data_IF_813103491876
#
_entry.id   IF_813103491876
#
_cell.length_a   1.000
_cell.length_b   1.000
_cell.length_c   1.000
_cell.angle_alpha   90.00
_cell.angle_beta   90.00
_cell.angle_gamma   90.00
#
_symmetry.space_group_name_H-M   'P 1'
#
loop_
_entity.id
_entity.type
_entity.pdbx_description
1 polymer ?
#
# COMPACT_ATOMS: atom_id res chain seq x y z
N UNK A 1 -7.30 -7.30 18.59
CA UNK A 1 -6.26 -7.62 16.96
C UNK A 1 -5.06 -8.12 17.31
N UNK A 2 -4.12 -7.42 18.31
CA UNK A 2 -2.93 -8.07 18.64
C UNK A 2 -3.13 -9.49 18.84
N UNK A 3 -3.84 -9.81 20.55
CA UNK A 3 -3.89 -11.05 20.80
C UNK A 3 -4.40 -12.42 19.83
N UNK A 4 -5.43 -11.65 18.74
CA UNK A 4 -6.04 -12.69 18.06
C UNK A 4 -5.03 -12.93 16.68
N UNK A 5 -4.41 -11.92 16.54
CA UNK A 5 -3.42 -11.92 15.40
C UNK A 5 -2.21 -12.69 15.90
N UNK A 6 -1.35 -12.94 17.04
CA UNK A 6 -0.39 -13.82 17.65
C UNK A 6 -1.20 -14.84 17.89
N UNK A 7 -1.86 -15.38 18.32
CA UNK A 7 -2.43 -16.49 18.44
C UNK A 7 -3.07 -17.37 16.92
N UNK A 8 -4.09 -17.14 15.93
CA UNK A 8 -4.18 -17.42 15.68
C UNK A 8 -4.03 -16.87 13.91
N UNK A 9 -4.21 -15.65 13.90
CA UNK A 9 -4.26 -14.91 11.75
C UNK A 9 -2.63 -15.08 11.48
N UNK A 10 -1.69 -15.18 12.49
CA UNK A 10 -0.43 -15.02 12.08
C UNK A 10 0.11 -16.05 10.89
N UNK A 11 -0.43 -17.35 11.48
CA UNK A 11 -0.15 -18.45 10.33
C UNK A 11 0.02 -18.09 8.82
N UNK A 12 -0.98 -17.85 8.74
CA UNK A 12 -1.06 -17.18 6.88
C UNK A 12 -0.57 -15.88 7.03
N UNK A 13 0.01 -14.90 7.79
CA UNK A 13 0.49 -13.70 7.38
C UNK A 13 1.27 -13.48 6.16
N UNK A 14 2.39 -14.21 6.01
CA UNK A 14 3.45 -13.94 5.25
C UNK A 14 3.11 -14.39 3.47
N UNK A 15 1.70 -15.53 3.39
CA UNK A 15 1.51 -15.62 2.56
C UNK A 15 0.47 -14.37 1.83
N UNK A 16 -0.09 -13.61 2.85
CA UNK A 16 -1.46 -12.97 2.63
C UNK A 16 -1.27 -11.16 2.56
N UNK A 17 0.44 -11.04 2.95
CA UNK A 17 0.62 -9.59 3.28
C UNK A 17 0.38 -8.83 1.91
N UNK A 18 1.14 -9.79 0.83
CA UNK A 18 0.64 -8.84 -0.36
C UNK A 18 -0.92 -8.62 -1.19
N UNK A 19 -1.13 -9.44 -0.68
CA UNK A 19 -2.91 -9.72 -0.92
C UNK A 19 -4.52 -8.76 -0.76
N UNK A 20 -4.73 -7.95 -1.63
CA UNK A 20 -5.33 -6.90 -1.04
C UNK A 20 -6.41 -7.13 0.18
N UNK A 21 -7.44 -8.23 -0.47
CA UNK A 21 -8.45 -9.03 -0.06
C UNK A 21 -8.27 -9.55 1.48
N UNK A 22 -7.18 -10.92 1.48
CA UNK A 22 -6.50 -11.94 2.55
C UNK A 22 -6.32 -11.07 3.63
N UNK A 23 -5.35 -9.84 3.08
CA UNK A 23 -4.19 -9.30 4.13
C UNK A 23 -5.48 -8.43 5.53
N UNK A 24 -6.88 -7.87 5.07
CA UNK A 24 -7.58 -7.30 5.82
C UNK A 24 -8.14 -8.14 6.87
N UNK A 25 -7.87 -9.62 6.35
CA UNK A 25 -8.33 -10.71 7.77
C UNK A 25 -7.05 -11.54 8.31
N UNK A 26 -5.81 -11.75 7.68
CA UNK A 26 -4.80 -12.28 7.98
C UNK A 26 -3.61 -11.31 8.70
N UNK A 27 -3.61 -10.28 8.45
CA UNK A 27 -2.54 -8.88 8.95
C UNK A 27 -3.04 -8.44 10.26
N UNK A 28 -1.98 -8.01 11.07
CA UNK A 28 -2.01 -7.84 11.97
C UNK A 28 -3.52 -6.73 12.64
N UNK A 29 -3.43 -5.49 11.54
CA UNK A 29 -4.27 -4.45 11.50
C UNK A 29 -3.93 -3.71 12.81
N UNK A 30 -2.70 -3.86 13.36
CA UNK A 30 -2.12 -2.60 14.48
C UNK A 30 -1.79 -1.29 14.60
N UNK A 31 -1.31 -1.17 12.96
CA UNK A 31 -0.74 0.15 12.62
C UNK A 31 -1.90 1.60 13.02
N UNK A 32 -3.06 1.45 13.25
CA UNK A 32 -4.04 2.41 13.38
C UNK A 32 -3.47 2.94 15.43
N UNK A 33 -3.49 1.66 16.01
CA UNK A 33 -3.48 1.79 17.58
C UNK A 33 -2.04 2.10 17.88
N UNK A 34 -1.16 2.12 16.99
CA UNK A 34 0.14 2.37 17.50
C UNK A 34 0.20 3.99 17.17
N UNK A 35 -0.21 4.67 16.18
CA UNK A 35 -0.21 5.71 15.74
C UNK A 35 -0.96 6.34 16.65
N UNK A 36 -2.57 6.03 17.14
CA UNK A 36 -2.70 6.73 18.25
C UNK A 36 -2.70 6.47 19.40
N UNK A 37 -1.10 6.13 20.08
CA UNK A 37 -0.63 5.32 21.17
C UNK A 37 -1.89 4.76 21.97
N UNK A 38 -2.72 3.95 21.47
CA UNK A 38 -3.35 2.84 22.27
C UNK A 38 -2.45 1.53 22.73
N UNK A 39 -1.48 1.30 22.06
CA UNK A 39 -0.15 0.38 22.38
C UNK A 39 0.70 1.06 21.50
N UNK A 40 2.02 0.81 22.34
CA UNK A 40 3.36 0.88 21.82
C UNK A 40 3.92 -0.05 21.77
N UNK A 41 4.89 0.37 20.47
CA UNK A 41 5.42 -0.51 19.80
C UNK A 41 6.65 -1.69 20.54
N UNK A 42 7.17 -0.92 22.04
CA UNK A 42 7.56 -1.92 22.56
C UNK A 42 6.58 -3.22 23.21
N UNK A 43 5.60 -2.57 23.73
CA UNK A 43 4.11 -3.70 24.10
C UNK A 43 4.13 -4.95 23.05
N UNK A 44 3.69 -4.59 22.15
CA UNK A 44 3.58 -4.86 20.79
C UNK A 44 4.85 -6.00 20.24
N UNK A 45 5.81 -5.79 20.58
CA UNK A 45 7.08 -6.31 19.90
C UNK A 45 7.28 -7.29 21.57
N UNK A 46 7.59 -7.61 22.28
CA UNK A 46 7.60 -8.23 23.62
C UNK A 46 6.56 -9.23 23.80
N UNK A 47 4.92 -8.65 22.99
CA UNK A 47 3.75 -9.57 22.92
C UNK A 47 4.32 -10.73 21.90
N UNK A 48 5.39 -9.97 20.55
CA UNK A 48 5.24 -10.70 19.58
C UNK A 48 6.69 -11.78 20.06
N UNK A 49 7.11 -11.31 20.76
CA UNK A 49 8.51 -12.70 21.08
C UNK A 49 8.61 -13.39 22.16
N UNK A 50 7.32 -13.11 22.82
CA UNK A 50 6.61 -14.38 23.77
C UNK A 50 5.95 -15.32 22.86
N UNK A 51 5.16 -14.85 22.01
CA UNK A 51 4.28 -15.82 21.46
C UNK A 51 5.11 -16.62 20.11
N UNK A 52 6.29 -15.86 20.00
CA UNK A 52 6.73 -16.73 19.03
C UNK A 52 7.76 -18.01 19.90
N UNK A 53 7.65 -18.01 21.35
CA UNK A 53 8.63 -18.56 21.98
C UNK A 53 7.37 -19.99 21.98
N UNK A 54 6.46 -19.76 22.44
CA UNK A 54 5.67 -20.80 22.84
C UNK A 54 4.78 -21.00 21.36
N UNK A 55 4.88 -20.35 19.90
CA UNK A 55 4.35 -20.98 18.85
C UNK A 55 4.61 -22.23 18.06
N UNK A 56 3.97 -22.94 17.84
CA UNK A 56 3.96 -24.32 16.81
C UNK A 56 5.38 -23.79 15.11
N UNK A 57 4.20 -22.53 14.64
CA UNK A 57 5.04 -21.75 13.36
C UNK A 57 5.42 -20.34 13.77
N UNK A 58 6.78 -20.46 14.26
CA UNK A 58 7.73 -19.29 14.60
C UNK A 58 8.10 -18.51 13.74
N UNK A 59 8.06 -18.85 12.53
CA UNK A 59 8.50 -18.07 11.08
C UNK A 59 7.48 -16.63 10.68
N UNK A 60 6.06 -16.86 10.88
CA UNK A 60 5.05 -15.45 10.68
C UNK A 60 5.64 -14.36 11.28
N UNK A 61 6.26 -14.91 12.96
CA UNK A 61 6.11 -14.00 13.88
C UNK A 61 7.50 -13.65 13.87
N UNK A 62 8.50 -14.10 13.66
CA UNK A 62 9.77 -13.14 13.11
C UNK A 62 9.14 -12.56 12.04
N UNK A 63 8.94 -12.87 11.23
CA UNK A 63 8.77 -11.85 9.89
C UNK A 63 7.71 -10.76 10.29
N UNK A 64 7.00 -10.92 11.20
CA UNK A 64 6.26 -9.91 11.75
C UNK A 64 7.26 -9.09 12.44
N UNK A 65 8.17 -9.71 13.46
CA UNK A 65 8.56 -8.75 13.91
C UNK A 65 9.59 -7.71 13.41
N UNK A 66 10.65 -8.22 12.35
CA UNK A 66 11.23 -7.82 11.08
C UNK A 66 10.61 -6.04 10.42
N UNK A 67 9.06 -6.60 10.35
CA UNK A 67 8.23 -5.09 10.14
C UNK A 67 8.37 -4.36 11.44
N UNK A 68 7.83 -4.85 12.27
CA UNK A 68 8.39 -3.58 13.67
C UNK A 68 9.65 -2.79 13.87
N UNK A 69 10.53 -3.52 13.18
CA UNK A 69 12.18 -2.85 13.03
C UNK A 69 11.72 -1.56 12.25
N UNK A 70 11.37 -1.94 10.79
CA UNK A 70 10.97 -1.48 9.91
C UNK A 70 10.20 -0.18 10.11
N UNK A 71 9.12 -0.43 10.86
CA UNK A 71 8.05 0.32 11.36
C UNK A 71 9.21 1.80 12.31
N UNK A 72 9.95 1.23 13.19
CA UNK A 72 10.83 2.40 14.05
C UNK A 72 11.95 3.11 13.10
N UNK A 73 12.51 1.92 12.25
CA UNK A 73 13.70 2.69 11.17
C UNK A 73 13.49 3.93 10.71
N UNK A 74 12.14 4.13 9.72
CA UNK A 74 11.53 5.28 9.01
C UNK A 74 10.92 6.22 9.84
N UNK A 75 10.74 6.01 11.00
CA UNK A 75 9.98 7.08 12.00
C UNK A 75 11.61 7.72 12.27
N UNK A 76 12.55 7.57 12.79
CA UNK A 76 13.97 7.23 13.16
C UNK A 76 14.62 8.37 12.36
N UNK A 77 14.48 7.92 10.59
CA UNK A 77 14.75 8.47 9.63
C UNK A 77 14.50 9.98 9.23
N UNK A 78 13.54 10.25 9.50
CA UNK A 78 12.01 11.05 9.17
C UNK A 78 12.61 12.12 10.58
N UNK A 79 12.75 11.58 11.54
CA UNK A 79 13.69 12.49 12.72
C UNK A 79 14.75 13.07 12.36
N UNK A 80 15.48 12.55 11.79
CA UNK A 80 16.93 13.16 11.08
C UNK A 80 16.98 14.08 10.20
N UNK A 81 15.74 13.83 9.22
CA UNK A 81 15.87 14.13 7.86
C UNK A 81 14.12 14.95 7.41
N UNK A 82 14.06 15.37 8.63
CA UNK A 82 12.36 16.11 8.65
C UNK A 82 11.86 16.75 7.19
N UNK A 83 12.75 17.70 6.21
CA UNK A 83 12.64 18.10 5.36
C UNK A 83 11.85 16.82 4.18
N UNK A 84 12.03 15.86 4.35
CA UNK A 84 11.69 14.43 3.16
C UNK A 84 9.93 14.91 3.12
N UNK A 85 9.24 15.48 3.96
CA UNK A 85 7.97 15.66 3.81
C UNK A 85 7.54 16.35 2.74
N UNK A 86 8.49 17.38 2.39
CA UNK A 86 8.77 18.75 0.89
C UNK A 86 9.21 18.57 0.05
N UNK A 87 10.88 18.37 0.22
CA UNK A 87 11.75 18.08 -0.51
C UNK A 87 12.33 16.65 -0.92
N UNK A 88 12.60 16.35 -2.11
CA UNK A 88 13.10 14.89 -2.67
C UNK A 88 14.64 14.68 -1.56
N UNK A 89 14.49 13.63 -1.20
CA UNK A 89 15.81 13.47 -0.92
C UNK A 89 17.03 13.47 -1.19
N UNK A 90 17.22 13.35 -2.48
CA UNK A 90 18.63 13.30 -3.36
C UNK A 90 17.73 14.93 -4.49
N UNK A 91 18.51 15.65 -4.12
CA UNK A 91 18.14 17.09 -4.90
C UNK A 91 18.29 16.78 -6.14
N UNK A 92 19.42 15.63 -6.86
CA UNK A 92 19.13 15.98 -8.39
C UNK A 92 18.45 15.31 -8.83
N UNK A 93 17.32 14.88 -8.07
CA UNK A 93 15.50 14.33 -9.28
C UNK A 93 14.69 15.27 -8.77
N UNK A 94 14.72 16.85 -7.86
CA UNK A 94 14.21 17.96 -8.31
C UNK A 94 13.50 18.57 -9.86
N UNK A 95 14.58 18.40 -10.86
CA UNK A 95 14.16 18.40 -11.78
C UNK A 95 13.53 17.64 -12.84
N UNK A 96 12.91 16.57 -12.02
CA UNK A 96 12.11 15.52 -12.75
C UNK A 96 10.72 15.57 -12.09
N UNK A 97 9.27 15.62 -13.47
CA UNK A 97 7.56 15.45 -11.98
C UNK A 97 7.56 16.67 -11.78
N UNK A 98 8.18 18.01 -12.34
CA UNK A 98 7.87 19.15 -11.69
C UNK A 98 6.35 19.98 -12.30
N UNK A 99 5.55 19.30 -12.78
CA UNK A 99 4.45 19.66 -13.74
C UNK A 99 3.14 18.54 -13.38
N UNK A 100 2.11 19.66 -12.68
CA UNK A 100 1.22 18.75 -12.43
C UNK A 100 0.04 18.85 -13.25
N UNK A 101 -0.32 17.50 -13.93
CA UNK A 101 -1.71 17.40 -14.66
C UNK A 101 -2.90 16.97 -13.37
N UNK A 102 -3.94 18.18 -13.81
CA UNK A 102 -5.24 17.97 -12.87
C UNK A 102 -5.96 16.74 -13.22
N UNK A 103 -5.78 16.90 -14.52
CA UNK A 103 -6.71 15.63 -14.67
C UNK A 103 -6.09 14.20 -14.31
N UNK A 104 -5.30 14.01 -14.81
CA UNK A 104 -4.74 12.57 -14.13
C UNK A 104 -4.51 12.23 -12.56
N UNK A 105 -4.54 13.64 -12.21
CA UNK A 105 -4.51 13.83 -10.14
C UNK A 105 -5.87 13.33 -10.07
N UNK A 106 -6.64 14.17 -10.84
CA UNK A 106 -8.13 13.96 -10.34
C UNK A 106 -8.84 12.23 -10.64
N UNK A 107 -8.02 12.11 -11.89
CA UNK A 107 -8.24 10.62 -11.90
C UNK A 107 -8.31 9.61 -11.03
N UNK A 108 -6.95 9.60 -10.21
CA UNK A 108 -6.02 8.70 -9.54
C UNK A 108 -6.46 8.92 -8.52
N UNK A 109 -7.10 10.80 -7.68
CA UNK A 109 -7.80 10.65 -6.57
C UNK A 109 -8.93 9.87 -6.24
N UNK A 110 -9.42 9.82 -7.21
CA UNK A 110 -11.09 9.25 -7.29
C UNK A 110 -11.34 7.86 -7.55
N UNK A 111 -10.31 6.90 -7.82
CA UNK A 111 -9.90 5.91 -8.28
C UNK A 111 -11.25 6.10 -9.44
N UNK A 112 -10.45 6.37 -10.48
CA UNK A 112 -11.44 6.27 -12.07
C UNK A 112 -10.07 6.57 -12.98
N UNK A 113 -9.44 6.08 -12.75
CA UNK A 113 -7.88 6.12 -14.22
C UNK A 113 -8.19 5.10 -15.59
N UNK A 114 -9.23 3.77 -14.98
CA UNK A 114 -9.19 2.64 -16.16
C UNK A 114 -8.15 1.92 -15.88
N UNK A 115 -7.58 1.58 -15.08
CA UNK A 115 -6.97 0.54 -14.51
C UNK A 115 -7.40 -0.10 -13.33
N UNK A 116 -8.19 -1.29 -13.48
CA UNK A 116 -8.74 -1.61 -12.12
C UNK A 116 -8.64 -1.78 -10.39
N UNK A 117 -7.25 -2.66 -10.87
CA UNK A 117 -6.64 -2.35 -9.70
C UNK A 117 -5.76 -0.98 -8.55
N UNK A 118 -5.74 -0.43 -9.65
CA UNK A 118 -5.75 1.03 -9.13
C UNK A 118 -6.82 1.94 -8.36
N UNK A 119 -7.86 1.51 -9.27
CA UNK A 119 -8.62 2.14 -9.21
C UNK A 119 -9.58 1.70 -7.53
N UNK A 120 -10.03 0.10 -7.76
CA UNK A 120 -10.04 -0.67 -6.70
C UNK A 120 -9.04 -0.21 -5.29
N UNK A 121 -8.05 0.14 -4.95
CA UNK A 121 -7.61 0.47 -3.82
C UNK A 121 -7.43 1.62 -3.99
N UNK A 122 -7.60 2.89 -4.39
CA UNK A 122 -7.84 3.88 -4.02
C UNK A 122 -9.35 4.15 -3.73
N UNK A 123 -10.58 3.80 -3.91
CA UNK A 123 -12.04 3.60 -4.11
C UNK A 123 -11.34 2.55 -2.33
N UNK A 124 -11.16 1.51 -2.41
CA UNK A 124 -11.06 0.78 -1.15
C UNK A 124 -10.65 1.94 -0.02
N UNK A 125 -9.08 2.82 0.18
CA UNK A 125 -8.63 3.89 0.62
C UNK A 125 -9.26 4.92 1.49
N UNK A 126 -10.02 5.48 0.11
CA UNK A 126 -11.07 6.21 0.79
C UNK A 126 -12.12 6.08 1.54
N UNK A 127 -12.71 4.94 1.53
CA UNK A 127 -14.05 4.43 2.20
C UNK A 127 -13.22 3.71 3.31
N UNK A 128 -12.51 3.06 3.66
CA UNK A 128 -11.77 2.44 5.06
C UNK A 128 -10.98 2.95 5.14
N UNK A 129 -9.91 3.39 4.95
CA UNK A 129 -8.69 4.19 5.21
C UNK A 129 -7.59 3.21 5.40
N UNK A 130 -7.99 2.39 5.04
CA UNK A 130 -6.93 0.77 4.87
C UNK A 130 -6.32 0.52 3.58
N UNK A 131 -5.31 0.03 3.20
CA UNK A 131 -4.53 -0.55 2.70
C UNK A 131 -3.49 -1.55 2.95
N UNK A 132 -3.07 -2.40 2.96
CA UNK A 132 -1.89 -2.96 2.66
C UNK A 132 -0.55 -2.81 1.97
N UNK A 133 0.60 -3.05 2.60
CA UNK A 133 1.69 -2.42 1.90
C UNK A 133 1.98 -1.92 0.11
N UNK A 134 1.63 -2.89 -0.21
CA UNK A 134 2.16 -3.20 -1.37
C UNK A 134 1.26 -2.46 -2.32
N UNK A 135 0.00 -2.82 -1.68
CA UNK A 135 -1.38 -1.65 -2.35
C UNK A 135 -0.57 0.00 -2.61
N UNK A 136 -0.18 0.02 -1.15
CA UNK A 136 0.08 1.40 -1.04
C UNK A 136 1.45 1.80 -1.54
N UNK A 137 2.55 1.13 -1.84
CA UNK A 137 3.48 1.03 -2.97
C UNK A 137 3.02 1.32 -4.24
N UNK A 138 2.23 0.67 -4.84
CA UNK A 138 2.03 0.59 -5.62
C UNK A 138 1.38 2.04 -6.68
N UNK A 139 0.32 2.55 -5.71
CA UNK A 139 -0.42 3.87 -5.52
C UNK A 139 0.91 4.74 -6.08
N UNK A 140 1.33 5.07 -5.00
CA UNK A 140 2.64 5.52 -5.07
C UNK A 140 3.61 5.75 -6.69
N UNK A 141 4.00 4.29 -7.00
CA UNK A 141 4.96 3.78 -7.69
C UNK A 141 3.78 4.43 -8.99
N UNK A 142 2.53 4.20 -9.61
CA UNK A 142 1.56 4.28 -10.31
C UNK A 142 1.28 6.03 -10.41
N UNK A 143 1.53 6.66 -10.02
CA UNK A 143 0.97 7.97 -9.69
C UNK A 143 2.12 8.51 -10.28
N UNK A 144 3.60 8.08 -9.77
CA UNK A 144 5.01 8.82 -10.40
C UNK A 144 5.60 8.71 -11.57
N UNK A 145 5.11 7.31 -12.01
CA UNK A 145 6.06 6.75 -13.05
C UNK A 145 4.96 6.28 -14.41
N UNK A 146 3.41 5.97 -13.97
CA UNK A 146 2.69 5.73 -15.23
C UNK A 146 2.33 7.15 -15.38
N UNK A 147 1.77 8.01 -14.87
CA UNK A 147 0.96 9.18 -14.75
C UNK A 147 1.78 10.25 -14.82
N UNK A 148 3.29 10.37 -14.33
CA UNK A 148 4.27 11.33 -14.31
C UNK A 148 3.84 12.23 -13.48
N UNK A 149 3.17 11.82 -12.47
CA UNK A 149 3.04 13.31 -10.97
C UNK A 149 3.95 13.60 -10.55
N UNK A 150 4.53 14.66 -10.08
CA UNK A 150 5.24 14.58 -8.52
C UNK A 150 4.76 14.01 -7.44
N UNK A 151 5.32 13.06 -6.68
CA UNK A 151 5.10 12.84 -5.57
C UNK A 151 4.23 13.65 -4.40
N UNK A 152 4.65 14.64 -4.45
CA UNK A 152 4.19 15.41 -3.39
C UNK A 152 2.54 15.62 -3.47
N UNK A 153 2.16 15.52 -4.95
CA UNK A 153 0.55 15.94 -5.19
C UNK A 153 -0.10 15.02 -4.78
N UNK A 154 0.26 13.93 -4.86
CA UNK A 154 0.08 12.58 -3.94
C UNK A 154 -0.13 11.94 -2.81
N UNK A 155 0.78 12.69 -2.17
CA UNK A 155 1.31 11.93 -0.88
C UNK A 155 0.52 12.69 0.25
N UNK A 156 -0.27 14.39 0.11
CA UNK A 156 -0.56 14.99 1.20
C UNK A 156 -2.14 14.34 1.01
N UNK A 157 -2.47 13.54 -0.40
CA UNK A 157 -4.09 13.03 -0.39
C UNK A 157 -4.03 11.86 0.22
N UNK A 158 -3.38 11.24 0.04
CA UNK A 158 -3.46 9.82 0.72
C UNK A 158 -2.52 9.56 2.31
N UNK A 159 -2.04 10.86 2.76
CA UNK A 159 -1.80 11.18 3.94
C UNK A 159 -3.27 11.24 4.66
N UNK A 160 -4.18 12.08 4.11
CA UNK A 160 -5.27 12.54 4.68
C UNK A 160 -6.60 10.85 4.87
N UNK A 161 -6.82 10.07 3.64
CA UNK A 161 -6.84 8.39 3.81
C UNK A 161 -6.39 7.71 4.97
N UNK A 162 -5.48 7.73 5.16
CA UNK A 162 -4.89 6.54 6.45
C UNK A 162 -5.33 6.65 7.78
N UNK A 163 -6.11 5.67 8.45
CA UNK A 163 -6.03 5.68 9.28
C UNK A 163 -4.84 5.59 10.30
N UNK A 164 -4.26 5.02 9.67
CA UNK A 164 -2.23 4.67 10.27
C UNK A 164 -1.66 5.71 9.54
N UNK A 165 -1.99 6.83 9.41
CA UNK A 165 -0.74 8.03 9.00
C UNK A 165 0.36 7.99 9.56
N UNK A 166 1.53 7.81 9.37
CA UNK A 166 2.85 7.91 10.24
C UNK A 166 3.88 9.31 9.61
N UNK A 167 3.96 10.30 9.34
CA UNK A 167 4.77 11.20 8.37
C UNK A 167 6.30 10.26 8.20
N UNK A 168 6.67 9.69 9.37
CA UNK A 168 8.22 8.84 8.69
C UNK A 168 7.90 7.94 7.85
N UNK A 169 6.71 6.78 7.87
CA UNK A 169 6.90 5.57 7.14
C UNK A 169 6.19 6.03 5.88
N UNK A 170 5.73 7.16 5.89
CA UNK A 170 4.34 7.67 4.43
C UNK A 170 5.65 8.17 3.51
N UNK A 171 6.37 9.37 3.99
CA UNK A 171 6.82 10.29 3.01
C UNK A 171 7.92 9.08 2.61
N UNK A 172 8.61 8.46 3.17
CA UNK A 172 9.86 7.57 3.33
C UNK A 172 9.56 6.65 2.24
N UNK A 173 8.36 6.46 2.44
CA UNK A 173 7.55 4.93 1.64
C UNK A 173 7.10 6.15 0.00
N UNK A 174 6.61 6.52 -0.18
CA UNK A 174 6.40 7.61 -1.33
C UNK A 174 7.89 7.95 -1.93
N UNK A 175 8.70 8.44 -1.42
CA UNK A 175 10.18 8.74 -1.97
C UNK A 175 10.83 7.73 -2.59
N UNK A 176 10.49 6.32 -1.81
CA UNK A 176 11.60 5.15 -2.00
C UNK A 176 10.52 4.37 -3.24
N UNK A 177 8.97 4.79 -3.51
CA UNK A 177 8.42 4.51 -4.70
C UNK A 177 8.35 5.32 -5.79
N UNK A 178 8.71 6.15 -5.50
CA UNK A 178 8.52 7.76 -6.61
C UNK A 178 9.91 7.42 -7.39
N UNK A 179 11.29 6.93 -6.52
CA UNK A 179 12.54 6.63 -7.17
C UNK A 179 13.31 7.99 -7.00
N UNK A 180 13.12 8.90 -5.77
CA UNK A 180 13.81 10.21 -5.56
C UNK A 180 15.12 10.03 -4.34
N UNK A 181 15.09 8.68 -3.65
CA UNK A 181 15.66 8.43 -2.97
C UNK A 181 17.68 8.58 -3.25
N UNK A 182 17.70 8.49 -4.20
CA UNK A 182 18.84 7.86 -5.45
C UNK A 182 19.94 7.05 -4.45
N UNK A 183 18.99 5.91 -3.21
CA UNK A 183 19.78 4.91 -2.83
C UNK A 183 19.23 3.33 -3.36
N UNK A 184 17.59 4.06 -3.63
CA UNK A 184 17.11 2.39 -3.87
C UNK A 184 16.89 1.91 -5.34
N UNK A 185 17.10 1.00 -5.83
CA UNK A 185 16.64 0.55 -7.08
C UNK A 185 15.28 0.89 -7.39
N UNK A 186 14.86 1.50 -8.60
CA UNK A 186 13.56 1.88 -8.67
C UNK A 186 12.98 1.11 -9.42
N UNK A 187 11.66 0.83 -8.46
CA UNK A 187 10.90 -0.58 -9.10
C UNK A 187 9.75 0.18 -9.24
N UNK A 188 8.78 -0.07 -10.68
CA UNK A 188 7.81 0.09 -11.28
C UNK A 188 7.25 -0.76 -11.34
N UNK A 189 5.83 -0.67 -10.85
CA UNK A 189 5.25 -1.61 -10.53
C UNK A 189 4.23 -1.72 -11.69
N UNK A 190 3.95 -3.01 -12.61
CA UNK A 190 3.00 -3.52 -13.25
C UNK A 190 1.55 -3.18 -12.57
N UNK A 191 0.34 -2.71 -12.97
CA UNK A 191 -0.85 -3.02 -12.04
C UNK A 191 -1.67 -4.08 -12.11
N UNK A 192 -1.65 -3.96 -14.00
CA UNK A 192 -1.84 -5.65 -14.19
C UNK A 192 -1.63 -6.80 -13.87
N UNK A 193 -0.11 -7.11 -13.73
CA UNK A 193 0.60 -7.81 -13.46
C UNK A 193 0.39 -7.72 -11.99
N UNK A 194 0.16 -7.07 -10.90
CA UNK A 194 -0.43 -6.84 -9.58
C UNK A 194 -1.76 -7.25 -9.17
N UNK A 195 -2.67 -6.99 -10.02
CA UNK A 195 -3.75 -7.61 -10.11
C UNK A 195 -3.91 -9.39 -10.40
N UNK A 196 -3.28 -10.06 -11.05
CA UNK A 196 -3.15 -11.25 -11.34
C UNK A 196 -2.60 -11.95 -10.41
N UNK A 197 -1.44 -11.48 -9.84
CA UNK A 197 -0.78 -11.92 -9.00
C UNK A 197 -1.11 -12.16 -7.14
N UNK A 198 -1.62 -11.14 -7.05
CA UNK A 198 -2.41 -10.44 -5.68
C UNK A 198 -3.97 -10.75 -5.31
N UNK A 199 -4.61 -10.74 -6.64
CA UNK A 199 -5.69 -10.59 -6.91
C UNK A 199 -6.71 -11.91 -8.33
N UNK A 200 -6.27 -12.72 -7.87
CA UNK A 200 -6.78 -13.76 -9.31
C UNK A 200 -8.03 -14.12 -9.59
N UNK A 201 -8.47 -13.78 -8.87
CA UNK A 201 -10.30 -13.87 -9.06
C UNK A 201 -10.32 -12.97 -8.72
N UNK A 202 -10.49 -12.32 -9.14
CA UNK A 202 -11.03 -10.12 -9.23
C UNK A 202 -11.70 -10.02 -7.92
N UNK A 203 -11.45 -10.81 -7.12
CA UNK A 203 -12.73 -10.46 -5.72
C UNK A 203 -12.00 -9.46 -4.91
N UNK A 204 -11.22 -8.80 -4.72
CA UNK A 204 -10.84 -7.12 -4.56
C UNK A 204 -11.42 -6.43 -5.75
N UNK A 205 -11.18 -6.34 -6.73
CA UNK A 205 -11.19 -5.59 -7.77
C UNK A 205 -12.76 -5.14 -8.14
N UNK A 206 -13.39 -6.48 -8.18
CA UNK A 206 -14.97 -6.21 -7.85
C UNK A 206 -15.89 -5.86 -6.75
N UNK A 207 -15.36 -5.97 -6.03
CA UNK A 207 -15.73 -5.30 -4.56
C UNK A 207 -15.96 -3.89 -4.63
N UNK A 208 -14.80 -2.93 -5.05
CA UNK A 208 -14.33 -1.94 -4.94
C UNK A 208 -14.73 -1.61 -6.63
N UNK A 209 -14.52 -2.16 -7.22
CA UNK A 209 -15.22 -1.41 -9.05
C UNK A 209 -16.26 -2.42 -9.36
N UNK A 210 -17.02 -1.97 -8.68
CA UNK A 210 -18.60 -2.74 -8.96
C UNK A 210 -19.39 -2.64 -10.58
N UNK A 211 -18.53 -1.93 -11.38
CA UNK A 211 -18.96 -1.77 -12.77
C UNK A 211 -18.52 -2.83 -13.09
N UNK A 212 -17.54 -3.79 -13.18
CA UNK A 212 -16.61 -4.88 -13.25
C UNK A 212 -17.20 -6.43 -12.23
N UNK A 213 -18.00 -5.77 -11.73
CA UNK A 213 -18.89 -7.31 -11.00
C UNK A 213 -18.88 -8.35 -12.11
N UNK A 214 -19.59 -8.38 -13.18
CA UNK A 214 -19.68 -9.25 -14.10
C UNK A 214 -18.91 -9.94 -14.91
N UNK A 215 -18.00 -8.88 -14.71
CA UNK A 215 -16.71 -9.59 -15.89
C UNK A 215 -16.07 -10.43 -15.47
N UNK A 216 -15.40 -11.77 -16.15
CA UNK A 216 -14.67 -12.50 -15.98
C UNK A 216 -13.48 -12.29 -15.14
N UNK A 217 -13.07 -13.46 -15.03
CA UNK A 217 -12.09 -13.54 -13.47
C UNK A 217 -11.07 -13.23 -14.64
N UNK A 218 -10.88 -13.74 -15.86
CA UNK A 218 -9.48 -14.00 -16.90
C UNK A 218 -9.59 -12.06 -17.45
N UNK A 219 -10.83 -11.81 -17.96
CA UNK A 219 -10.97 -10.24 -18.26
C UNK A 219 -10.99 -9.04 -17.39
N UNK A 220 -11.12 -8.88 -15.96
CA UNK A 220 -11.59 -8.18 -15.15
C UNK A 220 -10.38 -7.46 -14.90
N UNK A 221 -9.11 -8.10 -14.77
CA UNK A 221 -7.65 -7.58 -14.67
C UNK A 221 -6.87 -6.53 -15.72
N UNK A 222 -7.91 -6.21 -17.47
CA UNK A 222 -7.50 -5.55 -18.25
C UNK A 222 -8.59 -5.52 -19.27
N UNK A 223 -10.14 -5.19 -18.91
CA UNK A 223 -10.47 -5.12 -19.22
C UNK A 223 -11.09 -4.13 -20.47
N UNK A 224 -9.97 -3.44 -20.86
CA UNK A 224 -9.76 -2.90 -22.28
C UNK A 224 -9.13 -3.48 -22.92
N UNK A 225 -8.65 -5.07 -22.84
CA UNK A 225 -8.52 -5.73 -23.89
C UNK A 225 -9.43 -6.62 -24.27
N UNK A 226 -10.78 -6.57 -24.04
CA UNK A 226 -11.84 -7.30 -24.54
C UNK A 226 -12.19 -6.83 -25.66
N UNK A 227 -12.89 -8.15 -26.55
CA UNK A 227 -13.38 -7.99 -27.39
C UNK A 227 -14.39 -6.89 -27.71
N UNK A 228 -14.42 -5.68 -28.55
CA UNK A 228 -15.16 -4.74 -28.50
C UNK A 228 -16.91 -4.84 -28.79
N UNK A 229 -17.21 -6.10 -28.57
CA UNK A 229 -18.49 -6.83 -27.98
C UNK A 229 -19.03 -6.68 -26.89
N UNK A 230 -18.57 -6.87 -25.83
CA UNK A 230 -18.22 -6.60 -24.72
C UNK A 230 -17.97 -5.93 -24.03
N UNK A 231 -17.47 -4.65 -24.34
CA UNK A 231 -17.05 -3.59 -24.02
C UNK A 231 -17.96 -2.59 -23.52
N UNK A 232 -19.74 -2.52 -24.25
CA UNK A 232 -20.77 -2.22 -23.68
C UNK A 232 -21.68 -2.10 -22.69
N UNK A 233 -21.24 -3.53 -22.35
CA UNK A 233 -21.87 -3.83 -20.93
C UNK A 233 -21.78 -3.17 -19.76
#
# INVERSE_FOLDING_TARGET
YLHSFLNERCVTYSKHISKPEESRKSCSRISPYLTYGNVSMKQVYQATVKAAQEATYKRPLHFFTARLHWHCHFIQKFESECRMEFENLNRGFDVIRTEVNEEYLKAWKNGITGVPLIDACMRCVTQTGYLNFRMRSMLASFLTHHLWQPWQAGATHLAKQFLDYEPGIHYSQFQMQSGTTGINTVRIYNPYKQGRDQDPAGVFIKRWVPELADVSSDDVHAPHEMPALFAQM
#
